data_IF_739845875170
#
_entry.id   IF_739845875170
#
_cell.length_a   1.000
_cell.length_b   1.000
_cell.length_c   1.000
_cell.angle_alpha   90.00
_cell.angle_beta   90.00
_cell.angle_gamma   90.00
#
_symmetry.space_group_name_H-M   'P 1'
#
loop_
_entity.id
_entity.type
_entity.pdbx_description
1 polymer ?
#
# COMPACT_ATOMS: atom_id res chain seq x y z
N UNK A 1 -8.38 25.76 -9.95
CA UNK A 1 -7.08 26.15 -8.94
C UNK A 1 -6.05 24.75 -8.88
N UNK A 2 -4.89 24.67 -9.16
CA UNK A 2 -4.04 23.72 -9.11
C UNK A 2 -4.20 22.84 -7.79
N UNK A 3 -4.95 21.96 -7.02
CA UNK A 3 -4.60 21.24 -5.93
C UNK A 3 -2.79 20.95 -5.50
N UNK A 4 -2.02 21.05 -4.29
CA UNK A 4 -0.52 21.16 -4.19
C UNK A 4 -0.63 19.82 -4.06
N UNK A 5 1.03 19.25 -4.56
CA UNK A 5 1.53 18.29 -5.21
C UNK A 5 1.46 17.12 -4.32
N UNK A 6 1.74 17.68 -2.98
CA UNK A 6 1.77 16.71 -1.79
C UNK A 6 0.27 16.58 -1.20
N UNK A 7 -1.42 17.07 -1.81
CA UNK A 7 -2.56 16.62 -1.38
C UNK A 7 -2.63 15.24 -2.45
N UNK A 8 -2.21 15.74 -3.49
CA UNK A 8 -2.44 14.66 -5.01
C UNK A 8 -1.88 13.48 -4.23
N UNK A 9 -0.21 13.41 -3.79
CA UNK A 9 0.38 12.36 -3.79
C UNK A 9 -0.48 11.33 -2.43
N UNK A 10 -1.14 11.81 -1.51
CA UNK A 10 -1.60 12.07 -0.11
C UNK A 10 -2.54 11.11 -0.59
N UNK A 11 -4.02 11.78 -1.35
CA UNK A 11 -4.73 11.40 -2.12
C UNK A 11 -4.49 9.56 -3.14
N UNK A 12 -3.74 9.59 -3.58
CA UNK A 12 -3.62 8.55 -4.29
C UNK A 12 -2.58 7.73 -3.48
N UNK A 13 -1.79 8.06 -2.86
CA UNK A 13 -1.60 6.95 -1.44
C UNK A 13 -2.70 6.48 -0.63
N UNK A 14 -3.89 6.99 -0.19
CA UNK A 14 -5.21 6.29 0.45
C UNK A 14 -5.89 5.83 -0.18
N UNK A 15 -5.78 5.75 -1.81
CA UNK A 15 -6.42 5.17 -2.71
C UNK A 15 -5.74 3.58 -3.01
N UNK A 16 -4.47 3.66 -2.88
CA UNK A 16 -3.85 2.32 -3.30
C UNK A 16 -4.20 1.54 -1.63
N UNK A 17 -3.60 1.99 -0.99
CA UNK A 17 -4.07 1.49 0.39
C UNK A 17 -5.27 0.97 0.59
N UNK A 18 -6.02 1.73 0.61
CA UNK A 18 -8.10 1.24 -0.01
C UNK A 18 -7.58 0.00 -0.68
N UNK A 19 -7.19 -0.07 -1.92
CA UNK A 19 -7.07 -1.05 -2.89
C UNK A 19 -6.49 -2.60 -2.47
N UNK A 20 -5.31 -2.04 -1.73
CA UNK A 20 -4.51 -3.21 -1.33
C UNK A 20 -5.39 -3.87 -0.10
N UNK A 21 -5.64 -3.45 0.29
CA UNK A 21 -6.65 -3.75 2.09
C UNK A 21 -7.75 -4.89 1.12
N UNK A 22 -8.59 -4.43 -0.09
CA UNK A 22 -9.66 -4.88 -0.49
C UNK A 22 -9.03 -6.24 -0.71
N UNK A 23 -8.04 -6.03 -1.56
CA UNK A 23 -6.90 -7.61 -2.53
C UNK A 23 -6.35 -8.25 -1.16
N UNK A 24 -6.13 -7.83 -0.31
CA UNK A 24 -6.16 -8.91 1.28
C UNK A 24 -7.04 -9.55 1.45
N UNK A 25 -8.28 -8.85 1.92
CA UNK A 25 -9.46 -9.66 2.56
C UNK A 25 -9.77 -10.43 1.16
N UNK A 26 -9.82 -10.36 -0.35
CA UNK A 26 -10.10 -11.47 -0.94
C UNK A 26 -9.20 -12.52 -1.00
N UNK A 27 -7.95 -12.59 -0.06
CA UNK A 27 -7.05 -13.62 -0.54
C UNK A 27 -6.19 -13.48 -1.77
N UNK A 28 -5.80 -12.38 -2.53
CA UNK A 28 -5.24 -11.99 -3.84
C UNK A 28 -3.76 -11.47 -3.32
N UNK A 29 -3.37 -12.13 -2.86
CA UNK A 29 -1.77 -11.70 -2.65
C UNK A 29 -1.07 -11.03 -3.41
N UNK A 30 -0.52 -11.65 -4.00
CA UNK A 30 0.01 -11.29 -5.23
C UNK A 30 -0.28 -10.23 -6.08
N UNK A 31 -1.34 -9.84 -6.14
CA UNK A 31 -2.17 -8.63 -6.73
C UNK A 31 -1.58 -7.59 -5.92
N UNK A 32 -2.23 -7.81 -4.76
CA UNK A 32 -2.05 -7.04 -3.52
C UNK A 32 -0.01 -5.83 -3.58
N UNK A 33 0.89 -6.95 -3.51
CA UNK A 33 1.77 -7.16 -3.54
C UNK A 33 2.63 -6.17 -4.96
N UNK A 34 1.57 -6.32 -6.04
CA UNK A 34 1.94 -5.98 -7.59
C UNK A 34 1.30 -4.78 -7.43
N UNK A 35 0.13 -4.63 -6.82
CA UNK A 35 -0.30 -2.95 -7.06
C UNK A 35 0.84 -1.92 -6.12
N UNK A 36 1.27 -2.42 -4.65
CA UNK A 36 2.13 -1.81 -3.55
C UNK A 36 3.36 -1.63 -4.64
N UNK A 37 3.87 -2.25 -4.60
CA UNK A 37 5.82 -1.82 -5.81
C UNK A 37 5.05 -1.34 -6.81
N UNK A 38 4.17 -1.08 -7.36
CA UNK A 38 4.00 0.20 -8.80
C UNK A 38 3.86 1.30 -7.98
N UNK A 39 3.99 1.32 -6.87
CA UNK A 39 3.38 2.97 -6.30
C UNK A 39 4.04 3.12 -4.93
N UNK A 40 5.11 2.61 -4.10
CA UNK A 40 5.78 2.25 -3.34
C UNK A 40 6.90 3.49 -3.45
N UNK A 41 7.78 3.58 -4.62
CA UNK A 41 8.45 4.69 -4.76
C UNK A 41 8.66 5.95 -5.16
N UNK A 42 7.25 6.14 -5.40
CA UNK A 42 6.58 7.23 -5.60
C UNK A 42 6.02 8.12 -4.73
N UNK A 43 5.88 7.28 -3.63
CA UNK A 43 5.13 8.11 -2.25
C UNK A 43 5.97 8.53 -1.01
N UNK A 44 6.96 7.42 -1.07
CA UNK A 44 7.43 7.52 0.00
C UNK A 44 8.45 9.81 0.34
N UNK A 45 8.84 9.95 -0.68
CA UNK A 45 9.27 11.09 -0.76
C UNK A 45 7.70 12.33 -0.48
N UNK A 46 6.84 11.82 -1.15
CA UNK A 46 5.63 12.89 -1.32
C UNK A 46 4.59 12.62 -0.57
N UNK A 47 4.21 12.02 0.32
CA UNK A 47 3.24 11.96 1.35
C UNK A 47 3.73 12.37 2.50
N UNK A 48 2.67 12.08 3.51
CA UNK A 48 3.01 13.32 4.85
C UNK A 48 3.61 11.70 5.80
N UNK A 49 4.35 12.05 6.84
CA UNK A 49 4.62 10.99 7.83
C UNK A 49 3.70 10.35 8.22
N UNK A 50 2.79 10.54 8.71
CA UNK A 50 1.51 9.66 8.90
C UNK A 50 0.98 8.69 8.19
N UNK A 51 1.50 9.01 6.69
CA UNK A 51 0.45 8.31 5.81
C UNK A 51 1.57 7.24 5.24
N UNK A 52 3.30 7.60 5.43
CA UNK A 52 4.13 6.74 5.37
C UNK A 52 4.34 5.56 5.95
N UNK A 53 3.78 6.06 7.68
CA UNK A 53 3.75 4.94 8.32
C UNK A 53 3.15 4.00 8.18
N UNK A 54 1.33 4.42 7.48
CA UNK A 54 0.42 3.47 7.10
C UNK A 54 0.68 2.56 5.90
N UNK A 55 2.01 2.78 5.28
CA UNK A 55 2.64 2.60 3.49
C UNK A 55 3.34 1.25 4.00
N UNK A 56 3.93 1.63 5.22
CA UNK A 56 4.69 0.50 5.63
C UNK A 56 4.00 -0.33 6.40
N UNK A 57 2.82 -0.18 7.12
CA UNK A 57 2.37 -1.16 7.95
C UNK A 57 1.49 -2.04 7.17
N UNK A 58 0.94 -1.69 5.83
CA UNK A 58 0.39 -2.01 4.86
C UNK A 58 1.44 -3.18 4.20
N UNK A 59 2.44 -2.49 4.44
CA UNK A 59 3.47 -4.10 3.80
C UNK A 59 3.95 -4.98 4.44
N UNK A 60 3.94 -4.74 5.99
CA UNK A 60 4.04 -5.78 6.63
C UNK A 60 2.97 -6.29 6.65
N UNK A 61 1.99 -6.11 6.78
CA UNK A 61 0.43 -6.78 6.44
C UNK A 61 0.60 -7.71 5.14
N UNK A 62 0.99 -7.26 3.89
CA UNK A 62 1.05 -8.36 2.80
C UNK A 62 1.90 -9.00 3.16
N UNK A 63 3.20 -9.26 3.53
CA UNK A 63 4.46 -10.12 3.97
C UNK A 63 4.18 -10.86 4.84
N UNK A 64 3.25 -10.42 6.13
CA UNK A 64 2.72 -11.63 7.18
C UNK A 64 2.02 -12.43 6.75
N UNK A 65 0.83 -12.11 5.59
CA UNK A 65 0.26 -12.80 4.84
C UNK A 65 0.79 -13.67 3.91
N UNK A 66 1.67 -13.09 3.41
CA UNK A 66 2.35 -13.89 2.37
C UNK A 66 3.38 -15.19 3.09
N UNK A 67 3.60 -14.85 4.37
CA UNK A 67 4.49 -16.16 4.96
C UNK A 67 3.67 -16.99 5.52
N UNK A 68 2.73 -16.49 5.93
CA UNK A 68 1.67 -17.70 6.38
C UNK A 68 0.61 -18.44 5.64
N UNK A 69 0.73 -18.10 4.36
CA UNK A 69 0.32 -18.86 3.28
C UNK A 69 1.50 -19.93 2.87
N UNK A 70 2.44 -19.68 2.71
CA UNK A 70 4.03 -20.50 3.23
C UNK A 70 3.75 -21.37 4.09
N UNK A 71 3.25 -20.98 4.70
CA UNK A 71 3.40 -22.08 6.35
C UNK A 71 2.52 -23.21 6.34
N UNK A 72 0.96 -22.73 5.69
CA UNK A 72 0.26 -23.63 6.14
C UNK A 72 0.28 -24.92 4.62
N UNK A 73 1.04 -24.75 3.53
CA UNK A 73 1.30 -25.34 2.47
C UNK A 73 2.14 -26.39 3.33
#
# INVERSE_FOLDING_TARGET
>A
MKMPVANQANEDAKKMLRKVHRLLNANRIDEAWKLFGKHENGFYEQVDSDLRDKILEARQNILKKMINELKVK
#
